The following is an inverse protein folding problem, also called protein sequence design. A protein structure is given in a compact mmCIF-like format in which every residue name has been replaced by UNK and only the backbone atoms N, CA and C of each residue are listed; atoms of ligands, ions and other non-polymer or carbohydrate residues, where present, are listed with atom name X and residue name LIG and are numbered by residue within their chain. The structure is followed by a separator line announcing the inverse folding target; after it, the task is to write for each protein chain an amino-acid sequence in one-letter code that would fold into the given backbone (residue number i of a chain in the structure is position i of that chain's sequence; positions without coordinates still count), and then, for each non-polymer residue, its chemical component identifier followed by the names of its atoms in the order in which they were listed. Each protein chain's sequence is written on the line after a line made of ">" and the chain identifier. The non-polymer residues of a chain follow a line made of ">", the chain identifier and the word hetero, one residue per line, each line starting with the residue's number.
data_IF_420616160006
#
_entry.id   IF_420616160006
#
_cell.length_a   1.000
_cell.length_b   1.000
_cell.length_c   1.000
_cell.angle_alpha   90.00
_cell.angle_beta   90.00
_cell.angle_gamma   90.00
#
_symmetry.space_group_name_H-M   'P 1'
#
loop_
_entity.id
_entity.type
_entity.pdbx_description
1 polymer ?
#
# COMPACT_ATOMS: atom_id res chain seq x y z
N UNK A 1 -2.53 8.91 -20.14
CA UNK A 1 -1.48 8.04 -19.71
C UNK A 1 -0.41 9.12 -19.60
N UNK A 2 -0.55 10.09 -18.33
CA UNK A 2 0.37 10.97 -18.07
C UNK A 2 0.80 11.21 -16.74
N UNK A 3 0.44 10.39 -16.12
CA UNK A 3 1.06 10.44 -14.36
C UNK A 3 2.23 9.60 -14.50
N UNK A 4 2.87 9.26 -14.98
CA UNK A 4 4.19 8.05 -15.04
C UNK A 4 5.20 9.50 -14.53
N UNK A 5 5.46 10.04 -15.39
CA UNK A 5 6.69 11.27 -14.89
C UNK A 5 6.13 11.83 -13.18
N UNK A 6 4.80 12.09 -13.00
CA UNK A 6 4.40 12.90 -11.86
C UNK A 6 5.21 11.91 -10.54
N UNK A 7 4.38 10.32 -10.84
CA UNK A 7 4.97 9.22 -9.93
C UNK A 7 6.14 9.13 -10.02
N UNK A 8 7.20 8.87 -10.81
CA UNK A 8 8.40 8.92 -10.35
C UNK A 8 9.56 10.42 -9.50
N UNK A 9 8.58 11.44 -10.02
CA UNK A 9 9.60 12.34 -9.38
C UNK A 9 9.06 12.71 -7.82
N UNK A 10 7.77 11.78 -7.37
CA UNK A 10 7.34 11.69 -5.93
C UNK A 10 8.08 10.73 -5.57
N UNK A 11 7.84 9.39 -6.09
CA UNK A 11 8.84 8.08 -5.57
C UNK A 11 10.15 8.52 -4.97
N UNK A 12 11.10 9.21 -6.49
CA UNK A 12 12.32 9.50 -5.87
C UNK A 12 12.52 10.21 -4.81
N UNK A 13 11.41 11.47 -4.69
CA UNK A 13 11.87 12.44 -3.57
C UNK A 13 11.61 11.06 -2.10
N UNK A 14 10.56 10.41 -2.25
CA UNK A 14 10.40 9.58 -1.26
C UNK A 14 11.74 8.92 -0.76
N UNK A 15 12.13 8.56 -1.76
CA UNK A 15 13.79 7.83 -1.56
C UNK A 15 14.71 8.21 -0.78
N UNK A 16 14.78 9.87 -1.31
CA UNK A 16 15.79 10.65 -0.66
C UNK A 16 15.09 11.53 0.12
N UNK A 17 14.38 10.52 1.66
CA UNK A 17 14.10 11.05 2.79
C UNK A 17 13.11 12.39 2.50
N UNK A 18 12.39 12.94 1.52
CA UNK A 18 11.63 14.03 1.72
C UNK A 18 10.57 13.86 2.18
N UNK A 19 10.38 14.35 3.51
CA UNK A 19 8.88 14.28 4.46
C UNK A 19 7.94 14.55 3.90
N UNK A 20 7.53 15.62 2.81
CA UNK A 20 6.53 16.18 1.86
C UNK A 20 6.08 15.27 1.18
N UNK A 21 6.96 14.91 0.36
CA UNK A 21 6.87 13.91 -0.78
C UNK A 21 6.28 12.74 -0.17
N UNK A 22 6.86 12.04 0.99
CA UNK A 22 6.14 11.54 1.82
C UNK A 22 5.11 11.45 2.05
N UNK A 23 4.38 12.67 2.36
CA UNK A 23 2.90 13.01 3.22
C UNK A 23 2.23 13.09 1.92
N UNK A 24 2.69 13.66 0.64
CA UNK A 24 1.75 13.75 -0.88
C UNK A 24 1.11 12.19 -1.31
N UNK A 25 2.57 11.25 -0.98
CA UNK A 25 2.60 10.11 -1.66
C UNK A 25 1.43 9.36 -0.95
N UNK A 26 1.35 9.27 1.04
CA UNK A 26 0.04 8.61 1.16
C UNK A 26 -0.94 9.70 0.81
N UNK A 27 -1.25 10.80 0.52
CA UNK A 27 -2.49 11.59 0.39
C UNK A 27 -2.94 11.18 -0.69
N UNK A 28 -2.40 10.42 -1.61
CA UNK A 28 -2.76 10.46 -3.34
C UNK A 28 -2.57 8.92 -3.32
N UNK A 29 -2.72 7.89 -2.57
CA UNK A 29 -2.42 6.40 -2.36
C UNK A 29 -3.52 6.01 -1.12
N UNK A 30 -4.01 6.56 -0.20
CA UNK A 30 -4.85 6.32 0.88
C UNK A 30 -5.58 5.86 0.58
N UNK A 31 -6.89 6.60 -0.21
CA UNK A 31 -7.87 5.58 -1.09
C UNK A 31 -7.86 4.19 -1.64
N UNK A 32 -6.84 4.30 -2.42
CA UNK A 32 -6.15 2.91 -3.57
C UNK A 32 -5.91 2.22 -2.25
N UNK A 33 -5.28 2.17 -1.68
CA UNK A 33 -4.69 1.33 -0.81
C UNK A 33 -5.96 0.69 0.39
N UNK A 34 -6.91 1.80 0.40
CA UNK A 34 -7.96 1.13 2.01
C UNK A 34 -9.14 0.61 0.64
N UNK A 35 -9.07 0.92 -0.58
CA UNK A 35 -10.27 0.13 -1.27
C UNK A 35 -9.39 -1.22 -1.25
N UNK A 36 -8.04 -1.54 -1.58
CA UNK A 36 -7.40 -2.88 -2.08
C UNK A 36 -7.51 -3.80 -0.65
N UNK A 37 -7.51 -3.09 0.38
CA UNK A 37 -7.23 -3.81 2.13
C UNK A 37 -9.05 -4.01 2.14
N UNK A 38 -10.02 -3.58 1.75
CA UNK A 38 -11.49 -3.98 2.14
C UNK A 38 -11.78 -5.07 0.64
N UNK A 39 -11.38 -5.16 -0.56
CA UNK A 39 -11.56 -5.64 -1.60
C UNK A 39 -10.39 -7.08 -0.83
N UNK A 40 -9.57 -7.09 -0.56
CA UNK A 40 -8.53 -8.19 0.06
C UNK A 40 -9.44 -8.82 1.21
N UNK A 41 -9.79 -8.04 2.21
CA UNK A 41 -10.69 -8.62 3.55
C UNK A 41 -11.76 -9.67 3.02
N UNK A 42 -12.39 -9.24 2.06
CA UNK A 42 -13.67 -9.64 1.38
C UNK A 42 -13.27 -11.11 0.54
N UNK A 43 -12.06 -10.77 -0.41
CA UNK A 43 -11.56 -12.38 -0.96
C UNK A 43 -11.22 -12.97 0.22
N UNK A 44 -10.80 -12.67 1.04
CA UNK A 44 -10.56 -13.97 2.10
C UNK A 44 -11.17 -13.96 3.16
N UNK A 45 -12.51 -13.69 3.01
CA UNK A 45 -13.47 -14.32 3.96
C UNK A 45 -13.68 -13.36 5.10
N UNK A 46 -13.02 -12.32 5.57
CA UNK A 46 -13.42 -11.55 6.56
C UNK A 46 -14.47 -10.51 6.32
N UNK A 47 -15.70 -10.95 7.18
CA UNK A 47 -17.06 -10.10 7.02
C UNK A 47 -17.47 -9.50 8.19
N UNK A 48 -19.04 -8.91 7.80
CA UNK A 48 -19.37 -8.26 9.28
C UNK A 48 -18.88 -7.90 9.78
N UNK A 49 -18.95 -8.32 11.46
CA UNK A 49 -18.47 -6.77 12.82
C UNK A 49 -16.67 -7.43 12.58
N UNK A 50 -16.23 -8.48 12.36
CA UNK A 50 -14.32 -8.63 12.22
C UNK A 50 -14.02 -7.63 11.06
N UNK A 51 -14.31 -6.99 9.76
CA UNK A 51 -13.97 -6.17 8.77
C UNK A 51 -14.27 -4.33 8.97
N UNK A 52 -13.95 -4.82 10.52
CA UNK A 52 -14.31 -3.36 11.02
C UNK A 52 -13.39 -2.35 10.53
N UNK A 53 -13.54 -0.53 10.97
CA UNK A 53 -13.35 0.34 10.14
C UNK A 53 -11.82 0.38 11.00
N UNK A 54 -11.74 0.17 12.01
CA UNK A 54 -10.16 0.31 12.70
C UNK A 54 -9.63 -0.77 12.14
N UNK A 55 -9.64 -2.15 11.82
CA UNK A 55 -9.01 -2.86 11.39
C UNK A 55 -8.35 -2.64 9.62
N UNK A 56 -9.18 -1.70 8.74
CA UNK A 56 -9.06 -1.37 7.89
C UNK A 56 -8.00 -0.46 7.70
N UNK A 57 -7.89 0.80 8.08
CA UNK A 57 -7.13 1.64 8.73
C UNK A 57 -5.76 1.39 9.01
N UNK A 58 -5.79 0.33 9.96
CA UNK A 58 -4.45 -0.16 10.95
C UNK A 58 -3.75 -1.15 9.60
N UNK A 59 -4.19 -1.67 8.69
CA UNK A 59 -3.70 -3.07 7.71
C UNK A 59 -3.54 -1.67 6.38
N UNK A 60 -4.18 -0.55 6.23
CA UNK A 60 -3.62 0.65 5.10
C UNK A 60 -2.26 1.50 5.63
N UNK A 61 -2.46 1.87 7.19
CA UNK A 61 -1.19 2.33 7.72
C UNK A 61 -0.20 1.62 7.86
N UNK A 62 -0.22 0.27 8.22
CA UNK A 62 0.81 -0.57 8.42
C UNK A 62 1.39 -1.27 7.09
N UNK A 63 0.49 -0.88 6.04
CA UNK A 63 1.29 -0.95 4.56
C UNK A 63 2.41 0.45 4.14
N UNK A 64 1.82 0.96 4.69
CA UNK A 64 2.68 2.90 4.39
C UNK A 64 3.71 2.50 5.52
N UNK A 65 3.88 2.26 6.36
CA UNK A 65 5.01 1.76 7.59
C UNK A 65 5.58 0.99 6.62
N UNK A 66 5.65 -0.19 6.36
CA UNK A 66 6.36 -1.17 5.93
C UNK A 66 6.92 -0.18 4.34
N UNK A 67 6.73 -0.38 3.97
CA UNK A 67 6.89 0.94 2.62
C UNK A 67 8.29 1.53 3.15
N UNK A 68 7.92 2.33 3.95
CA UNK A 68 8.85 3.72 4.62
C UNK A 68 9.82 2.54 5.72
N UNK A 69 9.70 1.77 6.56
CA UNK A 69 10.52 1.34 7.25
C UNK A 69 11.48 0.27 6.68
N UNK A 70 11.20 -0.04 5.21
CA UNK A 70 11.86 -1.52 4.64
C UNK A 70 12.78 -0.88 3.67
N UNK A 71 12.76 1.01 3.68
CA UNK A 71 13.98 1.61 2.85
C UNK A 71 13.09 2.22 1.43
N UNK A 72 11.81 2.02 1.55
CA UNK A 72 11.40 1.83 0.09
C UNK A 72 11.90 0.60 -0.78
N UNK A 73 12.31 -0.75 -0.56
CA UNK A 73 12.64 -1.86 -1.22
C UNK A 73 11.34 -2.21 -2.35
N UNK A 74 10.44 -2.07 -2.18
CA UNK A 74 9.41 -2.43 -2.67
C UNK A 74 8.98 -1.11 -3.78
N UNK A 75 8.71 0.42 -3.98
CA UNK A 75 8.97 1.36 -4.55
C UNK A 75 10.30 1.29 -5.41
N UNK A 76 11.56 0.78 -4.85
CA UNK A 76 12.65 0.51 -6.01
C UNK A 76 12.92 -0.26 -6.69
N UNK A 77 12.32 -1.29 -6.72
CA UNK A 77 11.42 -2.85 -7.41
C UNK A 77 10.63 -2.36 -8.84
N UNK A 78 10.32 -0.88 -8.60
CA UNK A 78 9.12 -0.23 -9.63
C UNK A 78 9.55 0.13 -10.78
N UNK A 79 9.57 -0.86 -11.90
CA UNK A 79 10.19 -1.12 -13.75
C UNK A 79 9.28 -0.93 -14.43
N UNK A 80 8.23 0.00 -13.79
CA UNK A 80 7.44 0.82 -14.92
C UNK A 80 6.28 -0.15 -16.09
N UNK A 81 6.76 -0.97 -15.76
CA UNK A 81 5.61 -2.53 -16.41
C UNK A 81 4.34 -1.98 -16.52
N UNK A 82 3.90 -1.17 -15.37
CA UNK A 82 2.12 -0.67 -15.13
C UNK A 82 2.35 0.74 -14.76
N UNK A 83 1.25 0.80 -14.39
CA UNK A 83 1.16 2.33 -13.52
C UNK A 83 1.73 2.02 -12.04
N UNK A 84 1.65 2.89 -11.46
CA UNK A 84 2.42 2.95 -10.06
C UNK A 84 1.16 2.49 -9.32
N UNK A 85 0.31 3.30 -9.68
CA UNK A 85 -1.52 2.91 -8.55
C UNK A 85 -1.69 0.66 -8.96
N UNK A 86 -1.46 0.26 -10.21
CA UNK A 86 -1.72 -1.28 -10.82
C UNK A 86 -0.24 -1.77 -9.66
N UNK A 87 0.90 -1.04 -9.45
CA UNK A 87 1.99 -2.14 -8.84
C UNK A 87 1.43 -1.75 -7.14
N UNK A 88 1.13 -0.88 -6.70
CA UNK A 88 1.16 -0.89 -5.10
C UNK A 88 -0.29 -1.62 -5.07
N UNK A 89 -1.08 -1.62 -5.44
CA UNK A 89 -2.79 -2.18 -5.37
C UNK A 89 -1.87 -3.97 -5.18
N UNK A 90 -1.01 -4.62 -6.17
CA UNK A 90 -0.73 -6.01 -6.42
C UNK A 90 0.64 -6.07 -5.02
N UNK A 91 1.30 -5.01 -4.48
CA UNK A 91 1.65 -5.48 -3.50
C UNK A 91 0.92 -4.88 -2.05
N UNK A 92 0.33 -3.96 -1.74
CA UNK A 92 -0.58 -4.42 -0.87
C UNK A 92 -1.72 -5.31 -0.26
N UNK A 93 -1.97 -6.19 -1.78
CA UNK A 93 -3.07 -7.31 -1.62
C UNK A 93 -1.55 -8.16 -1.41
N UNK A 94 -0.99 -8.49 -1.55
CA UNK A 94 0.33 -9.36 -0.83
C UNK A 94 0.71 -9.32 0.68
N UNK A 95 0.64 -8.09 0.75
CA UNK A 95 0.89 -8.13 2.26
C UNK A 95 0.16 -8.07 3.23
N UNK A 96 -1.05 -7.76 3.01
CA UNK A 96 -2.49 -7.61 3.67
C UNK A 96 -2.63 -9.58 4.21
N UNK A 97 -2.76 -10.68 2.58
CA UNK A 97 -2.74 -11.82 2.78
C UNK A 97 -2.03 -12.87 3.62
N UNK A 98 -0.34 -11.92 3.34
CA UNK A 98 0.20 -12.07 4.17
C UNK A 98 0.67 -12.54 5.94
N UNK A 99 -0.19 -11.09 6.08
CA UNK A 99 -0.53 -10.23 7.50
C UNK A 99 -1.52 -11.88 7.92
N UNK A 100 -2.57 -11.79 7.03
CA UNK A 100 -3.97 -12.55 7.44
C UNK A 100 -3.33 -14.13 7.57
N UNK A 101 -2.15 -14.83 6.37
CA UNK A 101 -1.76 -15.85 6.66
C UNK A 101 -1.11 -16.08 7.85
N UNK A 102 -0.58 -15.39 8.56
CA UNK A 102 0.33 -15.30 9.73
C UNK A 102 -0.50 -15.01 10.99
N UNK A 103 -1.37 -14.32 11.44
CA UNK A 103 -2.41 -14.28 12.00
C UNK A 103 -3.55 -15.05 12.46
N UNK A 104 -3.83 -16.20 11.12
CA UNK A 104 -4.54 -17.96 11.73
C UNK A 104 -2.86 -18.70 12.20
N UNK A 105 -2.49 -18.44 12.11
CA UNK A 105 -1.09 -19.72 12.76
C UNK A 105 -1.10 -19.64 13.99
N UNK A 106 -1.54 -18.17 14.79
CA UNK A 106 -1.35 -17.92 16.19
C UNK A 106 -2.95 -18.55 17.07
#
# INVERSE_FOLDING_TARGET
>A
MSLTDLDRGLIKECMDGNPQSWKTFCDRFAGLVTDVVDDTLAFAGVSGPERSQELREALAEDFFRDLRSNGFALLRSFHQESSLATYLAVIARRSILGYLSQSRSN
#
